data_IF_153138559470
#
_entry.id   IF_153138559470
#
_cell.length_a   1.000
_cell.length_b   1.000
_cell.length_c   1.000
_cell.angle_alpha   90.00
_cell.angle_beta   90.00
_cell.angle_gamma   90.00
#
_symmetry.space_group_name_H-M   'P 1'
#
loop_
_entity.id
_entity.type
_entity.pdbx_description
1 polymer ?
#
# COMPACT_ATOMS: atom_id res chain seq x y z
N UNK A 1 -18.21 -13.09 17.11
CA UNK A 1 -16.14 -12.93 17.17
C UNK A 1 -16.23 -11.48 16.34
N UNK A 2 -15.88 -10.27 17.32
CA UNK A 2 -15.39 -9.12 16.94
C UNK A 2 -14.39 -9.22 16.25
N UNK A 3 -13.85 -9.07 15.04
CA UNK A 3 -13.11 -9.15 14.09
C UNK A 3 -12.73 -7.51 14.39
N UNK A 4 -11.41 -7.62 15.34
CA UNK A 4 -10.84 -6.10 15.51
C UNK A 4 -10.24 -5.54 13.90
N UNK A 5 -10.87 -4.55 13.75
CA UNK A 5 -10.34 -3.49 12.21
C UNK A 5 -8.80 -3.35 12.54
N UNK A 6 -7.71 -3.12 12.30
CA UNK A 6 -6.67 -2.23 12.12
C UNK A 6 -6.85 -1.75 10.92
N UNK A 7 -5.65 -0.27 10.80
CA UNK A 7 -5.60 0.25 9.83
C UNK A 7 -3.87 0.48 9.70
N UNK A 8 -3.62 1.30 8.83
CA UNK A 8 -1.81 1.49 8.69
C UNK A 8 -1.88 2.70 7.83
N UNK A 9 -1.51 4.07 8.16
CA UNK A 9 -0.84 5.01 7.27
C UNK A 9 0.47 5.09 7.30
N UNK A 10 1.11 5.36 6.40
CA UNK A 10 2.24 5.10 5.91
C UNK A 10 2.97 6.10 4.44
N UNK A 11 4.01 6.58 5.16
CA UNK A 11 4.46 7.45 3.33
C UNK A 11 5.98 6.60 3.05
N UNK A 12 6.11 7.04 1.83
CA UNK A 12 7.27 6.16 1.49
C UNK A 12 7.76 7.10 -0.27
N UNK A 13 8.86 7.08 -0.25
CA UNK A 13 9.28 7.72 -1.99
C UNK A 13 9.56 6.86 -2.74
N UNK A 14 8.92 6.71 -3.86
CA UNK A 14 9.26 6.40 -5.24
C UNK A 14 10.85 5.66 -5.35
N UNK A 15 10.97 4.71 -5.87
CA UNK A 15 11.85 4.35 -6.76
C UNK A 15 12.65 4.67 -7.60
N UNK A 16 13.70 5.02 -7.84
CA UNK A 16 14.63 5.79 -8.83
C UNK A 16 14.09 4.41 -10.22
N UNK A 17 14.44 3.43 -10.19
CA UNK A 17 14.12 2.45 -11.11
C UNK A 17 12.67 2.44 -11.53
N UNK A 18 11.77 3.04 -11.44
CA UNK A 18 10.40 2.73 -11.49
C UNK A 18 9.72 4.21 -12.12
N UNK A 19 10.64 5.34 -12.09
CA UNK A 19 10.14 6.53 -12.56
C UNK A 19 9.97 7.19 -14.07
N UNK A 20 10.68 6.27 -15.03
CA UNK A 20 10.29 5.94 -15.89
C UNK A 20 9.19 4.58 -16.82
N UNK A 21 8.69 4.05 -15.48
CA UNK A 21 7.90 2.97 -15.76
C UNK A 21 6.48 3.27 -15.93
N UNK A 22 5.96 3.89 -16.97
CA UNK A 22 4.39 4.26 -17.46
C UNK A 22 3.50 3.56 -17.34
N UNK A 23 3.60 2.09 -16.80
CA UNK A 23 2.57 1.57 -16.63
C UNK A 23 2.64 1.17 -14.63
N UNK A 24 3.07 2.01 -14.17
CA UNK A 24 3.99 1.56 -12.73
C UNK A 24 2.58 2.10 -11.91
N UNK A 25 1.32 3.03 -11.86
CA UNK A 25 0.00 3.23 -11.45
C UNK A 25 -0.69 2.57 -11.99
N UNK A 26 -0.84 1.80 -13.24
CA UNK A 26 -2.16 0.99 -13.24
C UNK A 26 -1.39 -0.65 -12.60
N UNK A 27 -0.29 -0.94 -12.23
CA UNK A 27 -0.44 -2.11 -12.06
C UNK A 27 -0.49 -2.08 -10.39
N UNK A 28 -0.26 -0.94 -9.58
CA UNK A 28 -0.25 -0.95 -8.54
C UNK A 28 -1.63 -0.93 -8.05
N UNK A 29 -2.67 -0.12 -9.33
CA UNK A 29 -4.06 -0.11 -8.69
C UNK A 29 -4.50 -1.47 -8.79
N UNK A 30 -4.63 -2.23 -10.32
CA UNK A 30 -4.99 -3.21 -10.43
C UNK A 30 -4.52 -4.54 -9.30
N UNK A 31 -3.39 -4.39 -9.34
CA UNK A 31 -2.97 -5.53 -8.11
C UNK A 31 -3.73 -4.86 -6.73
N UNK A 32 -3.73 -3.71 -6.09
CA UNK A 32 -4.51 -3.42 -5.14
C UNK A 32 -5.98 -3.89 -5.29
N UNK A 33 -6.28 -3.31 -6.57
CA UNK A 33 -8.17 -3.63 -6.38
C UNK A 33 -8.05 -5.28 -6.27
N UNK A 34 -7.58 -6.46 -6.87
CA UNK A 34 -7.85 -7.35 -7.11
C UNK A 34 -7.21 -8.06 -5.76
N UNK A 35 -6.49 -7.94 -4.73
CA UNK A 35 -6.04 -8.18 -3.62
C UNK A 35 -7.13 -7.89 -2.68
N UNK A 36 -7.19 -6.13 -2.37
CA UNK A 36 -8.14 -5.72 -1.31
C UNK A 36 -9.27 -6.53 -1.90
N UNK A 37 -10.32 -6.30 -2.50
CA UNK A 37 -11.60 -7.18 -3.05
C UNK A 37 -11.52 -8.70 -1.98
N UNK A 38 -10.66 -9.15 -2.29
CA UNK A 38 -10.35 -10.64 -2.41
C UNK A 38 -10.42 -10.86 -0.69
N UNK A 39 -9.57 -10.03 0.34
CA UNK A 39 -9.08 -9.97 1.53
C UNK A 39 -10.27 -8.53 2.10
N UNK A 40 -11.26 -7.91 1.89
CA UNK A 40 -11.69 -7.30 2.08
C UNK A 40 -11.73 -5.79 2.97
N UNK A 41 -10.08 -5.18 2.35
CA UNK A 41 -9.29 -4.43 2.53
C UNK A 41 -9.84 -3.14 1.84
N UNK A 42 -9.88 -2.10 2.61
CA UNK A 42 -10.04 -0.80 1.71
C UNK A 42 -8.85 0.60 2.04
N UNK A 43 -8.98 1.70 1.33
CA UNK A 43 -8.21 2.51 1.65
C UNK A 43 -8.27 3.52 0.59
N UNK A 44 -6.82 3.75 0.49
CA UNK A 44 -6.29 4.73 -0.56
C UNK A 44 -4.58 4.86 -0.78
N UNK A 45 -4.52 5.70 -1.83
CA UNK A 45 -2.95 5.63 -1.90
C UNK A 45 -2.93 6.83 -3.12
N UNK A 46 -2.00 7.61 -1.99
CA UNK A 46 -1.98 9.58 -2.54
C UNK A 46 -0.66 9.18 -3.26
N UNK A 47 -0.04 10.01 -4.67
CA UNK A 47 1.04 10.17 -4.87
C UNK A 47 1.34 11.67 -5.47
N UNK A 48 2.65 12.07 -4.93
CA UNK A 48 2.81 13.63 -5.08
C UNK A 48 4.40 13.64 -5.20
N UNK A 49 5.08 14.60 -6.34
CA UNK A 49 6.42 14.87 -5.76
C UNK A 49 7.49 13.58 -5.50
N UNK A 50 7.19 12.94 -6.02
CA UNK A 50 7.78 11.38 -5.89
C UNK A 50 7.33 11.01 -4.47
N UNK A 51 6.54 11.23 -3.84
CA UNK A 51 6.59 10.28 -2.51
C UNK A 51 4.75 9.77 -2.55
N UNK A 52 4.70 8.34 -1.82
CA UNK A 52 3.76 7.95 -1.50
C UNK A 52 3.00 8.27 -0.46
N UNK A 53 1.49 8.33 -0.27
CA UNK A 53 1.05 8.13 1.14
C UNK A 53 -0.31 7.45 0.62
N UNK A 54 -0.02 6.42 1.80
CA UNK A 54 -1.35 5.09 1.74
C UNK A 54 -1.85 4.61 3.20
N UNK A 55 -3.11 5.11 2.92
CA UNK A 55 -4.24 4.51 4.18
C UNK A 55 -4.61 2.89 3.58
N UNK A 56 -4.63 1.77 4.58
CA UNK A 56 -5.11 0.91 4.21
C UNK A 56 -5.97 0.14 5.89
N UNK A 57 -7.13 -0.57 5.62
CA UNK A 57 -8.08 -1.02 6.26
C UNK A 57 -8.19 -2.31 6.46
N UNK A 58 -8.80 -3.38 7.48
CA UNK A 58 -9.49 -4.44 7.50
C UNK A 58 -9.10 -4.96 8.46
N UNK A 59 -9.19 -6.32 8.44
CA UNK A 59 -8.92 -7.09 9.32
C UNK A 59 -7.65 -7.26 9.53
N UNK A 60 -7.66 -7.34 11.05
CA UNK A 60 -5.78 -7.28 11.39
C UNK A 60 -4.47 -7.98 10.99
N UNK A 61 -5.10 -9.11 10.65
CA UNK A 61 -4.35 -10.58 10.36
C UNK A 61 -3.95 -9.82 8.90
N UNK A 62 -4.94 -9.56 8.07
CA UNK A 62 -5.26 -9.60 6.57
C UNK A 62 -4.21 -7.68 6.66
N UNK A 63 -4.59 -6.99 7.13
CA UNK A 63 -4.09 -6.06 7.08
C UNK A 63 -2.09 -5.85 7.49
N UNK A 64 -1.80 -6.58 8.62
CA UNK A 64 -0.42 -6.81 8.65
C UNK A 64 -0.04 -7.90 7.58
N UNK A 65 -0.28 -8.78 7.02
CA UNK A 65 0.24 -9.36 6.11
C UNK A 65 -0.01 -8.49 4.54
N UNK A 66 -0.84 -7.75 4.26
CA UNK A 66 -0.32 -6.88 3.23
C UNK A 66 0.63 -5.46 3.55
N UNK A 67 0.53 -5.51 4.71
CA UNK A 67 1.49 -3.93 5.36
C UNK A 67 3.28 -4.57 5.01
N UNK A 68 3.11 -6.00 5.56
CA UNK A 68 4.54 -6.49 5.23
C UNK A 68 4.75 -6.81 3.99
N UNK A 69 4.08 -7.42 3.01
CA UNK A 69 4.51 -7.28 1.63
C UNK A 69 4.72 -5.64 1.02
N UNK A 70 3.75 -4.89 1.24
CA UNK A 70 4.41 -3.35 0.98
C UNK A 70 5.42 -3.14 1.27
N UNK A 71 5.73 -2.97 2.55
CA UNK A 71 6.95 -3.26 3.17
C UNK A 71 8.51 -3.51 1.98
N UNK A 72 8.13 -4.33 1.40
CA UNK A 72 9.48 -5.06 0.46
C UNK A 72 8.94 -4.84 -0.77
N UNK A 73 7.92 -3.94 -0.93
CA UNK A 73 7.56 -3.52 -2.25
C UNK A 73 8.64 -2.96 -2.95
N UNK A 74 9.94 -3.29 -3.93
CA UNK A 74 10.92 -2.75 -5.06
C UNK A 74 10.84 -1.18 -5.73
N UNK A 75 8.99 -1.36 -5.81
CA UNK A 75 8.37 0.16 -6.08
C UNK A 75 8.59 1.53 -5.76
N UNK A 76 9.13 0.75 -4.21
CA UNK A 76 9.14 2.27 -3.28
C UNK A 76 10.34 2.31 -2.13
N UNK A 77 10.82 2.99 -1.55
CA UNK A 77 11.49 3.10 -0.73
C UNK A 77 11.48 4.12 0.81
N UNK A 78 12.19 3.90 1.60
CA UNK A 78 12.19 5.04 2.69
C UNK A 78 11.17 5.52 3.44
N UNK A 79 10.57 4.23 3.94
CA UNK A 79 9.39 3.80 4.25
C UNK A 79 8.89 4.67 5.43
N UNK A 80 8.12 5.53 6.05
CA UNK A 80 7.91 5.98 6.96
C UNK A 80 6.04 5.31 7.72
N UNK A 81 6.23 4.87 8.93
CA UNK A 81 4.51 4.58 9.58
C UNK A 81 4.85 5.77 10.08
N UNK A 82 3.21 6.05 10.39
CA UNK A 82 2.64 7.24 10.54
C UNK A 82 1.76 6.74 12.05
N UNK A 83 0.71 6.19 11.37
CA UNK A 83 0.16 5.22 12.48
C UNK A 83 -0.13 3.51 12.11
#
# INVERSE_FOLDING_TARGET
MNHQIQYYVYASKINLTQIFDHNLFTDIREQAQSNNQHHHITGFLLFKDGKFLQYIEGQKALCEQLFNTIKQDLRHKEMVVLD
#
